data_IF_261588742064
#
_entry.id   IF_261588742064
#
_cell.length_a   1.000
_cell.length_b   1.000
_cell.length_c   1.000
_cell.angle_alpha   90.00
_cell.angle_beta   90.00
_cell.angle_gamma   90.00
#
_symmetry.space_group_name_H-M   'P 1'
#
loop_
_entity.id
_entity.type
_entity.pdbx_description
1 polymer ?
#
# COMPACT_ATOMS: atom_id res chain seq x y z
N UNK A 1 -12.44 18.34 -6.30
CA UNK A 1 -11.41 17.32 -6.35
C UNK A 1 -11.53 15.93 -5.35
N UNK A 2 -11.96 14.54 -5.46
CA UNK A 2 -11.75 14.16 -3.94
C UNK A 2 -10.17 12.99 -3.92
N UNK A 3 -9.92 12.88 -3.04
CA UNK A 3 -8.57 11.88 -2.88
C UNK A 3 -8.01 11.39 -4.25
N UNK A 4 -8.92 10.46 -4.20
CA UNK A 4 -8.84 9.28 -5.38
C UNK A 4 -8.52 10.16 -6.84
N UNK A 5 -9.04 10.94 -7.45
CA UNK A 5 -9.29 11.98 -8.66
C UNK A 5 -7.24 12.56 -8.65
N UNK A 6 -7.89 12.93 -7.62
CA UNK A 6 -5.74 13.80 -7.45
C UNK A 6 -5.00 12.69 -7.28
N UNK A 7 -4.57 11.84 -6.63
CA UNK A 7 -3.89 10.75 -6.73
C UNK A 7 -3.90 10.20 -8.01
N UNK A 8 -4.84 9.96 -8.93
CA UNK A 8 -4.44 9.75 -10.56
C UNK A 8 -3.54 10.72 -11.27
N UNK A 9 -4.15 11.79 -10.99
CA UNK A 9 -3.57 12.95 -11.59
C UNK A 9 -2.43 13.10 -11.34
N UNK A 10 -1.92 13.07 -10.04
CA UNK A 10 -0.20 12.77 -10.02
C UNK A 10 -0.05 12.28 -10.66
N UNK A 11 -0.51 10.86 -10.07
CA UNK A 11 0.35 9.35 -11.53
C UNK A 11 0.07 9.90 -12.81
N UNK A 12 -0.48 9.88 -13.53
CA UNK A 12 -0.36 10.90 -14.61
C UNK A 12 0.06 11.42 -14.83
N UNK A 13 0.38 12.59 -14.29
CA UNK A 13 1.40 13.96 -14.79
C UNK A 13 2.60 13.32 -14.85
N UNK A 14 3.16 12.45 -13.22
CA UNK A 14 4.32 12.37 -13.21
C UNK A 14 4.78 11.04 -14.13
N UNK A 15 4.14 9.91 -14.75
CA UNK A 15 4.24 8.84 -15.57
C UNK A 15 4.73 9.31 -17.10
N UNK A 16 4.62 10.90 -17.35
CA UNK A 16 5.39 10.87 -18.60
C UNK A 16 6.67 11.43 -18.74
N UNK A 17 7.18 11.01 -17.22
CA UNK A 17 8.65 11.37 -17.71
C UNK A 17 9.21 9.85 -17.48
N UNK A 18 8.65 8.91 -17.27
CA UNK A 18 9.01 7.62 -17.37
C UNK A 18 10.22 6.60 -15.78
N UNK A 19 10.36 7.95 -14.91
CA UNK A 19 11.16 7.50 -13.93
C UNK A 19 10.24 6.80 -12.86
N UNK A 20 10.83 6.30 -11.89
CA UNK A 20 10.03 6.05 -10.65
C UNK A 20 9.69 7.37 -9.93
N UNK A 21 8.55 6.73 -9.16
CA UNK A 21 7.69 7.30 -8.57
C UNK A 21 7.80 6.71 -6.95
N UNK A 22 8.24 8.03 -6.64
CA UNK A 22 8.42 7.54 -4.49
C UNK A 22 6.90 8.50 -4.00
N UNK A 23 6.18 8.43 -3.52
CA UNK A 23 5.12 8.86 -2.40
C UNK A 23 5.72 8.53 -1.26
N UNK A 24 6.59 10.06 -0.74
CA UNK A 24 7.61 9.93 0.67
C UNK A 24 7.08 10.54 1.53
N UNK A 25 5.67 11.10 1.53
CA UNK A 25 5.28 11.51 2.85
C UNK A 25 4.06 11.66 2.96
N UNK A 26 3.26 10.83 2.98
CA UNK A 26 1.63 10.57 2.71
C UNK A 26 1.06 10.57 4.06
N UNK A 27 -0.15 10.89 4.75
CA UNK A 27 -0.42 11.37 6.33
C UNK A 27 -2.17 11.23 5.65
N UNK A 28 -2.87 10.70 5.87
CA UNK A 28 -4.03 10.27 6.11
C UNK A 28 -4.51 9.93 7.35
N UNK A 29 -5.49 11.21 8.10
CA UNK A 29 -6.02 11.38 9.44
C UNK A 29 -7.22 10.58 9.49
N UNK A 30 -7.26 10.02 10.87
CA UNK A 30 -8.42 9.35 11.37
C UNK A 30 -9.13 10.52 12.38
N UNK A 31 -8.80 11.93 11.67
CA UNK A 31 -9.00 13.11 12.59
C UNK A 31 -10.02 13.91 11.55
N UNK A 32 -10.90 15.16 12.71
CA UNK A 32 -11.69 16.09 12.02
C UNK A 32 -11.19 16.17 10.47
N UNK A 33 -12.04 16.81 9.65
CA UNK A 33 -11.42 16.99 8.21
C UNK A 33 -11.16 18.45 8.32
N UNK A 34 -10.06 19.01 7.49
CA UNK A 34 -9.80 20.25 7.47
C UNK A 34 -10.96 20.83 6.19
N UNK A 35 -11.38 22.02 7.26
CA UNK A 35 -12.24 22.95 6.37
C UNK A 35 -11.99 23.14 4.83
N UNK A 36 -12.51 23.50 3.95
CA UNK A 36 -12.14 23.63 2.87
C UNK A 36 -11.28 25.07 2.13
N UNK A 37 -11.92 26.11 3.15
CA UNK A 37 -11.15 27.02 3.38
C UNK A 37 -10.01 27.62 3.43
N UNK A 38 -9.45 26.47 4.41
CA UNK A 38 -8.12 26.24 4.79
C UNK A 38 -6.84 26.12 3.77
N UNK A 39 -6.50 26.60 3.16
CA UNK A 39 -5.52 26.30 2.03
C UNK A 39 -4.14 25.42 2.29
N UNK A 40 -3.51 26.26 3.55
CA UNK A 40 -2.51 25.26 3.47
C UNK A 40 -2.32 24.21 5.28
N UNK A 41 -2.39 23.37 5.18
CA UNK A 41 -2.86 21.91 5.95
C UNK A 41 -1.80 22.67 7.48
N UNK A 42 -0.99 23.70 7.47
CA UNK A 42 -0.23 24.13 8.49
C UNK A 42 -1.07 24.99 9.34
N UNK A 43 -2.03 25.26 8.67
CA UNK A 43 -2.94 26.49 9.52
C UNK A 43 -4.03 26.04 9.76
N UNK A 44 -4.08 24.71 9.57
CA UNK A 44 -5.42 23.88 10.74
C UNK A 44 -4.78 23.18 11.94
N UNK A 45 -5.01 24.09 12.61
CA UNK A 45 -4.54 23.84 14.05
C UNK A 45 -5.53 23.86 14.89
N UNK A 46 -5.61 22.41 15.48
CA UNK A 46 -7.04 22.25 16.56
C UNK A 46 -6.52 21.93 17.95
N UNK A 47 -7.23 22.12 18.82
CA UNK A 47 -6.57 22.17 20.70
C UNK A 47 -6.63 20.92 20.51
N UNK A 48 -7.38 20.01 20.37
CA UNK A 48 -7.52 18.36 20.50
C UNK A 48 -8.03 17.80 18.77
N UNK A 49 -7.89 16.81 18.73
CA UNK A 49 -8.05 16.28 17.65
C UNK A 49 -9.03 15.47 17.81
N UNK A 50 -10.63 15.13 17.24
CA UNK A 50 -11.51 14.56 17.29
C UNK A 50 -11.03 12.58 16.55
N UNK A 51 -10.56 11.62 16.95
CA UNK A 51 -10.68 10.10 16.53
C UNK A 51 -11.82 9.32 16.91
N UNK A 52 -12.59 9.14 16.23
CA UNK A 52 -13.88 8.50 16.16
C UNK A 52 -13.68 6.86 15.58
N UNK A 53 -14.47 6.25 16.12
CA UNK A 53 -14.54 4.60 15.15
C UNK A 53 -14.80 5.27 14.11
N UNK A 54 -15.40 5.83 13.71
CA UNK A 54 -15.89 6.01 12.30
C UNK A 54 -15.12 6.74 11.51
N UNK A 55 -14.41 7.79 12.11
CA UNK A 55 -13.17 8.18 11.22
C UNK A 55 -11.84 7.73 11.13
N UNK A 56 -11.80 6.58 12.13
CA UNK A 56 -10.67 5.54 11.80
C UNK A 56 -10.98 4.77 10.66
N UNK A 57 -12.30 4.27 10.76
CA UNK A 57 -12.52 3.23 9.49
C UNK A 57 -13.03 4.13 7.94
N UNK A 58 -13.10 5.16 8.24
CA UNK A 58 -12.83 6.22 6.63
C UNK A 58 -11.08 6.26 6.71
N UNK A 59 -10.09 6.25 7.31
CA UNK A 59 -9.00 6.07 7.60
C UNK A 59 -8.43 4.94 6.78
N UNK A 60 -8.88 3.87 7.02
CA UNK A 60 -8.67 2.10 7.10
C UNK A 60 -9.10 2.39 5.51
N UNK A 61 -10.64 2.54 4.96
CA UNK A 61 -10.80 2.68 3.35
C UNK A 61 -10.21 3.57 2.61
N UNK A 62 -9.70 4.81 2.89
CA UNK A 62 -8.41 5.68 2.63
C UNK A 62 -7.46 5.22 2.63
N UNK A 63 -6.74 4.33 3.08
CA UNK A 63 -5.92 3.58 3.15
C UNK A 63 -5.71 2.58 2.14
N UNK A 64 -6.57 2.00 2.32
CA UNK A 64 -6.76 0.73 1.30
C UNK A 64 -6.77 1.28 -0.21
N UNK A 65 -7.65 2.02 -0.72
CA UNK A 65 -7.80 2.73 -1.79
C UNK A 65 -6.78 3.17 -2.21
N UNK A 66 -5.83 4.22 -1.15
CA UNK A 66 -4.74 4.73 -1.64
C UNK A 66 -3.56 3.64 -2.35
N UNK A 67 -3.18 3.00 -1.13
CA UNK A 67 -2.12 1.53 -1.50
C UNK A 67 -2.54 1.10 -2.41
N UNK A 68 -3.86 0.56 -2.55
CA UNK A 68 -4.43 -0.20 -4.23
C UNK A 68 -3.30 0.03 -5.29
N UNK A 69 -4.42 1.48 -5.51
CA UNK A 69 -4.17 2.44 -6.90
C UNK A 69 -2.26 2.71 -7.10
N UNK A 70 -1.79 2.67 -5.57
CA UNK A 70 0.12 2.85 -5.94
C UNK A 70 0.72 2.15 -6.16
N UNK A 71 0.08 0.52 -5.86
CA UNK A 71 0.78 -1.02 -5.96
C UNK A 71 0.51 -1.01 -7.22
N UNK A 72 -0.55 -1.20 -8.15
CA UNK A 72 -0.91 -1.36 -9.15
C UNK A 72 0.12 -0.49 -10.39
N UNK A 73 0.33 0.76 -9.76
CA UNK A 73 0.71 2.03 -10.89
C UNK A 73 2.27 1.05 -10.97
N UNK A 74 2.67 0.64 -12.27
CA UNK A 74 4.06 0.27 -12.53
C UNK A 74 5.42 1.03 -12.42
N UNK A 75 4.90 2.50 -12.22
CA UNK A 75 6.34 3.07 -11.98
C UNK A 75 6.18 3.64 -10.50
N UNK A 76 5.17 3.04 -9.83
CA UNK A 76 5.26 3.35 -7.88
C UNK A 76 6.51 2.49 -7.90
N UNK A 77 7.42 2.65 -6.78
CA UNK A 77 8.35 1.95 -6.37
C UNK A 77 8.67 2.29 -4.54
N UNK A 78 8.41 2.85 -4.21
CA UNK A 78 8.24 3.57 -2.83
C UNK A 78 7.07 4.02 -1.85
N UNK A 79 6.18 3.58 -1.10
CA UNK A 79 4.97 4.52 -0.23
C UNK A 79 6.01 4.25 0.97
N UNK A 80 5.96 5.75 1.89
CA UNK A 80 6.28 6.18 2.86
C UNK A 80 5.07 7.11 3.68
N UNK A 81 4.91 6.63 4.40
CA UNK A 81 4.21 7.78 5.60
C UNK A 81 4.90 8.51 6.45
N UNK A 82 4.00 9.54 6.54
CA UNK A 82 4.87 10.83 7.34
C UNK A 82 4.79 10.40 8.67
N UNK A 83 3.78 9.53 9.45
CA UNK A 83 3.34 9.29 10.99
C UNK A 83 3.21 7.36 11.04
N UNK A 84 3.88 6.65 11.61
CA UNK A 84 3.55 5.36 11.82
C UNK A 84 2.41 5.42 13.59
N UNK A 85 2.52 6.49 14.43
CA UNK A 85 1.83 6.43 15.35
C UNK A 85 1.13 7.59 15.47
N UNK A 86 -0.11 7.89 16.02
CA UNK A 86 -0.41 9.23 16.81
C UNK A 86 0.30 9.87 17.78
N UNK A 87 1.22 9.12 18.58
CA UNK A 87 2.18 9.63 19.42
C UNK A 87 3.32 10.56 18.60
N UNK A 88 3.17 11.71 18.65
CA UNK A 88 3.73 12.89 18.08
C UNK A 88 3.84 13.24 16.35
N UNK A 89 2.40 12.34 16.11
CA UNK A 89 2.65 12.61 14.19
C UNK A 89 2.11 14.43 14.22
N UNK A 90 2.90 14.82 13.01
CA UNK A 90 2.87 15.90 12.48
C UNK A 90 1.36 16.64 12.97
N UNK A 91 1.14 17.69 13.10
CA UNK A 91 0.52 18.89 13.65
C UNK A 91 -0.80 18.04 14.94
N UNK A 92 0.14 16.90 15.14
CA UNK A 92 -0.62 16.34 16.96
C UNK A 92 -1.46 15.59 16.27
N UNK A 93 -2.35 15.37 14.89
CA UNK A 93 -3.29 14.85 14.29
C UNK A 93 -3.11 13.44 14.27
N UNK A 94 -4.45 12.33 14.49
CA UNK A 94 -4.41 11.35 13.96
C UNK A 94 -4.18 10.43 13.01
N UNK A 95 -2.85 10.57 12.62
CA UNK A 95 -2.43 10.39 11.33
C UNK A 95 -1.67 8.70 11.61
N UNK A 96 -1.34 8.21 12.42
CA UNK A 96 -0.62 7.08 12.63
C UNK A 96 -1.98 5.96 12.04
N UNK A 97 -1.12 4.71 11.98
CA UNK A 97 -1.80 3.18 11.58
C UNK A 97 -1.81 2.49 13.21
N UNK A 98 -1.36 3.52 14.26
CA UNK A 98 -1.34 2.71 15.51
C UNK A 98 -1.48 4.17 16.88
N UNK A 99 -2.55 3.95 17.69
CA UNK A 99 -3.12 5.15 18.88
C UNK A 99 -1.63 5.25 18.94
N UNK A 100 -1.94 6.26 20.02
CA UNK A 100 -1.14 7.27 21.03
C UNK A 100 -0.56 6.03 22.07
N UNK A 101 -1.31 4.99 22.42
CA UNK A 101 -1.23 3.70 23.52
C UNK A 101 -0.83 2.48 23.16
N UNK A 102 0.04 3.32 21.35
CA UNK A 102 -0.13 1.71 20.35
C UNK A 102 -0.86 0.72 20.25
N UNK A 103 -2.36 0.91 20.45
CA UNK A 103 -3.59 -0.15 20.08
C UNK A 103 -3.28 -0.04 18.66
N UNK A 104 -3.41 -0.69 17.82
CA UNK A 104 -3.65 -0.96 16.15
C UNK A 104 -5.04 -0.03 15.64
N UNK A 105 -4.94 0.42 15.20
CA UNK A 105 -6.10 1.20 14.09
C UNK A 105 -6.82 0.28 13.02
N UNK A 106 -7.76 0.23 12.63
CA UNK A 106 -8.56 -0.48 11.87
C UNK A 106 -7.30 -0.48 10.31
N UNK A 107 -6.96 0.84 10.27
CA UNK A 107 -5.84 1.37 9.25
C UNK A 107 -4.32 0.20 8.99
N UNK A 108 -4.41 -0.08 10.20
CA UNK A 108 -3.20 -0.95 10.48
C UNK A 108 -3.81 -2.34 9.77
N UNK A 109 -4.57 -2.92 10.37
CA UNK A 109 -5.04 -4.31 9.87
C UNK A 109 -5.86 -4.34 8.32
N UNK A 110 -6.10 -3.19 7.61
CA UNK A 110 -6.15 -3.30 6.43
C UNK A 110 -4.74 -3.25 5.31
N UNK A 111 -3.92 -2.76 5.95
CA UNK A 111 -2.44 -2.04 4.81
C UNK A 111 -1.69 -3.82 5.38
N UNK A 112 -1.80 -4.23 6.54
CA UNK A 112 -1.09 -5.39 6.73
C UNK A 112 -1.66 -6.80 6.42
N UNK A 113 -3.03 -7.06 5.73
CA UNK A 113 -3.86 -7.46 5.04
C UNK A 113 -3.55 -7.82 3.33
N UNK A 114 -3.25 -6.18 2.88
CA UNK A 114 -2.88 -6.11 1.80
C UNK A 114 -1.77 -6.37 1.57
N UNK A 115 -0.83 -6.24 2.50
CA UNK A 115 0.91 -6.94 2.43
C UNK A 115 1.38 -7.94 2.45
N UNK A 116 0.83 -8.97 3.71
CA UNK A 116 0.81 -10.04 4.22
C UNK A 116 0.05 -11.31 3.53
N UNK A 117 -1.34 -10.92 3.07
CA UNK A 117 -2.01 -11.65 2.28
C UNK A 117 -2.61 -11.43 0.83
N UNK A 118 -2.69 -10.09 0.73
CA UNK A 118 -3.96 -10.15 -0.56
C UNK A 118 -2.48 -10.01 -2.12
N UNK A 119 -1.82 -9.27 -1.53
CA UNK A 119 0.10 -9.10 -2.24
C UNK A 119 0.68 -9.90 -1.97
N UNK A 120 0.35 -11.63 -1.69
CA UNK A 120 1.12 -12.23 -1.55
C UNK A 120 0.47 -13.84 -2.38
N UNK A 121 1.98 -14.55 -3.31
CA UNK A 121 1.67 -15.77 -3.73
C UNK A 121 2.31 -16.70 -3.25
N UNK A 122 0.57 -17.47 -2.83
CA UNK A 122 1.24 -19.06 -2.26
C UNK A 122 0.26 -20.22 -3.57
N UNK A 123 1.15 -20.88 -4.06
CA UNK A 123 0.06 -21.53 -5.52
C UNK A 123 0.71 -22.74 -4.89
N UNK A 124 -0.19 -24.11 -5.48
CA UNK A 124 -0.21 -25.52 -5.56
C UNK A 124 -0.82 -25.70 -6.59
N UNK A 125 0.17 -26.72 -7.58
CA UNK A 125 -0.31 -27.39 -8.70
C UNK A 125 0.32 -28.68 -9.23
N UNK A 126 0.07 -29.13 -10.62
CA UNK A 126 0.66 -30.10 -10.90
C UNK A 126 0.86 -29.85 -12.44
N UNK A 127 2.15 -30.47 -12.42
CA UNK A 127 3.26 -30.01 -13.76
C UNK A 127 2.07 -30.75 -15.05
N UNK A 128 2.26 -30.43 -16.04
CA UNK A 128 1.53 -31.04 -17.48
C UNK A 128 2.60 -31.80 -17.98
N UNK A 129 1.96 -33.00 -18.96
CA UNK A 129 2.40 -33.91 -19.22
C UNK A 129 3.94 -33.88 -20.10
N UNK A 130 4.60 -32.18 -20.15
CA UNK A 130 5.80 -32.17 -20.31
C UNK A 130 6.61 -31.58 -19.11
N UNK A 131 6.46 -31.62 -17.92
CA UNK A 131 7.44 -31.47 -16.53
C UNK A 131 7.00 -29.58 -16.58
N UNK A 132 6.03 -28.74 -17.04
CA UNK A 132 5.74 -27.69 -17.17
C UNK A 132 4.91 -27.06 -16.04
N UNK A 133 4.95 -26.41 -15.44
CA UNK A 133 4.08 -25.57 -14.32
C UNK A 133 4.33 -24.33 -14.72
N UNK A 134 3.04 -23.47 -14.91
CA UNK A 134 3.10 -22.54 -15.05
C UNK A 134 2.05 -20.87 -13.82
N UNK A 135 1.96 -19.93 -13.46
CA UNK A 135 1.63 -19.46 -12.63
C UNK A 135 1.68 -18.37 -12.47
N UNK A 136 0.51 -17.41 -12.01
CA UNK A 136 0.65 -15.95 -11.85
C UNK A 136 0.47 -15.94 -10.47
N UNK A 137 1.57 -14.38 -10.69
CA UNK A 137 1.83 -14.23 -9.12
C UNK A 137 2.37 -12.25 -9.37
N UNK A 138 3.12 -11.82 -7.78
CA UNK A 138 2.76 -10.35 -7.77
C UNK A 138 4.53 -10.75 -7.74
N UNK A 139 5.27 -9.41 -8.42
CA UNK A 139 6.41 -9.25 -8.24
C UNK A 139 7.22 -9.54 -6.91
N UNK A 140 8.59 -10.17 -7.30
CA UNK A 140 9.35 -10.71 -6.55
C UNK A 140 10.13 -11.94 -6.18
N UNK A 141 10.67 -12.50 -5.01
CA UNK A 141 11.19 -13.54 -5.26
C UNK A 141 10.66 -14.70 -4.81
N UNK A 142 10.63 -16.12 -5.27
CA UNK A 142 10.17 -17.13 -5.26
C UNK A 142 10.74 -18.47 -4.53
N UNK A 143 10.23 -19.26 -4.24
CA UNK A 143 10.59 -20.47 -3.48
C UNK A 143 9.85 -21.74 -4.60
N UNK A 144 10.16 -22.15 -6.07
CA UNK A 144 9.10 -23.52 -6.03
C UNK A 144 10.31 -24.68 -5.80
N UNK A 145 8.92 -25.64 -4.56
CA UNK A 145 9.40 -26.92 -4.31
C UNK A 145 8.62 -27.78 -4.70
N UNK A 146 9.54 -28.89 -4.83
CA UNK A 146 8.60 -29.98 -5.54
C UNK A 146 9.82 -31.26 -4.85
N UNK A 147 9.15 -32.66 -5.07
CA UNK A 147 9.79 -33.38 -3.71
C UNK A 147 10.82 -32.98 -2.82
N UNK A 148 11.58 -33.37 -2.84
CA UNK A 148 12.97 -32.84 -1.34
C UNK A 148 13.56 -31.64 -2.84
N UNK A 149 13.58 -30.87 -3.09
CA UNK A 149 14.31 -30.25 -4.41
C UNK A 149 13.75 -28.61 -3.90
N UNK A 150 13.84 -27.74 -4.32
CA UNK A 150 13.92 -26.30 -3.93
C UNK A 150 14.74 -25.68 -5.40
N UNK A 151 14.17 -24.74 -5.86
CA UNK A 151 14.60 -23.69 -6.91
C UNK A 151 13.65 -22.49 -6.74
N UNK A 152 15.21 -21.56 -7.17
CA UNK A 152 14.90 -20.24 -6.82
C UNK A 152 14.40 -19.34 -8.11
N UNK A 153 13.66 -18.30 -8.11
CA UNK A 153 13.77 -17.57 -9.14
C UNK A 153 12.62 -16.18 -9.13
N UNK A 154 12.69 -15.39 -9.67
CA UNK A 154 12.02 -14.33 -9.80
C UNK A 154 11.07 -13.23 -10.40
N UNK A 155 10.17 -13.14 -10.30
CA UNK A 155 9.62 -12.67 -11.33
C UNK A 155 9.32 -11.13 -11.34
N UNK A 156 9.78 -10.67 -12.62
CA UNK A 156 10.31 -9.34 -13.05
C UNK A 156 8.87 -8.23 -13.95
N UNK A 157 8.94 -6.88 -13.71
CA UNK A 157 8.14 -6.43 -14.72
C UNK A 157 8.20 -6.95 -16.11
N UNK A 158 9.49 -7.35 -16.96
CA UNK A 158 9.51 -7.55 -18.14
C UNK A 158 9.07 -9.57 -18.32
N UNK A 159 9.02 -10.36 -17.20
CA UNK A 159 8.55 -11.81 -17.50
C UNK A 159 6.95 -11.76 -17.25
N UNK A 160 6.60 -11.84 -18.47
CA UNK A 160 5.11 -11.97 -18.59
C UNK A 160 4.81 -13.15 -18.06
N UNK A 161 5.53 -14.11 -18.14
CA UNK A 161 4.92 -15.80 -18.10
C UNK A 161 6.21 -16.13 -17.72
N UNK A 162 6.93 -16.89 -16.57
CA UNK A 162 8.07 -18.03 -15.89
C UNK A 162 7.41 -19.06 -16.27
N UNK A 163 8.19 -19.85 -17.25
CA UNK A 163 8.22 -20.77 -17.81
C UNK A 163 8.71 -22.20 -16.62
N UNK A 164 8.96 -22.52 -15.26
CA UNK A 164 9.95 -23.60 -14.64
C UNK A 164 9.46 -25.45 -15.50
N UNK A 165 11.04 -25.55 -16.02
CA UNK A 165 10.54 -27.12 -16.48
C UNK A 165 11.17 -27.68 -15.39
N UNK A 166 10.98 -28.72 -14.62
CA UNK A 166 10.90 -29.74 -13.69
C UNK A 166 11.16 -30.71 -13.75
#
# INVERSE_FOLDING_TARGET
MGGREKLEEVLERFSQFGLPIHFTENTLTSGHIMPPEIEDLNDYQISDWPSTPEFEERQANEVEEMYTILFEHPLVEAISNWSFSDDGAWLGAPAGFIRKDNSPKPSYQALKKLIKEDWHTMVTGTTDTNGIISFEGILGDYDLKYDDKKVNFTLTKDAKTEQIMI
#
